data_IF_757832990704
#
_entry.id   IF_757832990704
#
_cell.length_a   1.000
_cell.length_b   1.000
_cell.length_c   1.000
_cell.angle_alpha   90.00
_cell.angle_beta   90.00
_cell.angle_gamma   90.00
#
_symmetry.space_group_name_H-M   'P 1'
#
loop_
_entity.id
_entity.type
_entity.pdbx_description
1 polymer ?
#
# COMPACT_ATOMS: atom_id res chain seq x y z
N UNK A 1 36.06 34.23 -39.31
CA UNK A 1 35.68 34.97 -38.02
C UNK A 1 34.82 35.18 -37.81
N UNK A 2 34.03 34.75 -36.72
CA UNK A 2 32.98 34.89 -36.22
C UNK A 2 31.49 34.77 -36.27
N UNK A 3 30.38 33.97 -35.51
CA UNK A 3 29.87 33.16 -34.52
C UNK A 3 29.15 32.57 -34.84
N UNK A 4 28.89 31.48 -34.20
CA UNK A 4 28.25 31.09 -32.67
C UNK A 4 26.47 31.11 -32.88
N UNK A 5 25.71 30.39 -33.07
CA UNK A 5 24.96 30.10 -31.95
C UNK A 5 23.98 29.12 -32.32
N UNK A 6 24.56 27.86 -31.71
CA UNK A 6 23.99 26.73 -31.21
C UNK A 6 22.89 27.10 -30.25
N UNK A 7 21.61 27.14 -30.72
CA UNK A 7 21.24 27.38 -29.65
C UNK A 7 20.51 26.01 -29.51
N UNK A 8 21.34 25.92 -27.95
CA UNK A 8 20.82 24.88 -26.94
C UNK A 8 19.31 24.09 -26.74
N UNK A 9 19.48 22.81 -27.25
CA UNK A 9 18.06 22.36 -27.03
C UNK A 9 18.20 22.49 -25.44
N UNK A 10 17.10 23.29 -24.84
CA UNK A 10 17.00 22.89 -23.62
C UNK A 10 15.57 22.70 -23.06
N UNK A 11 14.94 21.13 -24.14
CA UNK A 11 13.53 21.42 -23.42
C UNK A 11 13.59 20.90 -22.38
N UNK A 12 12.73 21.74 -21.36
CA UNK A 12 12.93 21.82 -19.94
C UNK A 12 11.08 20.96 -19.90
N UNK A 13 11.54 19.56 -20.72
CA UNK A 13 10.11 18.62 -20.20
C UNK A 13 10.33 18.57 -19.08
N UNK A 14 9.92 19.48 -18.20
CA UNK A 14 9.07 19.23 -16.70
C UNK A 14 8.45 18.74 -16.58
N UNK A 15 9.02 16.93 -17.18
CA UNK A 15 7.56 15.87 -16.65
C UNK A 15 7.01 16.19 -15.67
N UNK A 16 5.72 16.52 -15.77
CA UNK A 16 5.11 17.13 -14.47
C UNK A 16 4.54 15.28 -13.91
N UNK A 17 5.24 15.06 -12.76
CA UNK A 17 4.75 13.80 -12.17
C UNK A 17 3.70 14.12 -11.59
N UNK A 18 1.93 14.02 -12.31
CA UNK A 18 0.92 14.11 -12.13
C UNK A 18 0.71 13.14 -10.74
N UNK A 19 1.08 13.70 -9.18
CA UNK A 19 0.22 13.20 -8.53
C UNK A 19 -1.17 13.20 -8.90
N UNK A 20 -1.59 12.30 -9.45
CA UNK A 20 -2.91 11.73 -9.92
C UNK A 20 -3.34 11.72 -7.97
N UNK A 21 -4.67 12.75 -7.83
CA UNK A 21 -5.43 12.18 -6.60
C UNK A 21 -5.80 10.40 -6.71
N UNK A 22 -5.27 9.64 -5.97
CA UNK A 22 -5.98 8.32 -5.74
C UNK A 22 -7.16 8.40 -4.94
N UNK A 23 -8.17 8.01 -5.37
CA UNK A 23 -9.82 7.63 -5.40
C UNK A 23 -10.59 8.86 -5.06
N UNK A 24 -10.18 9.61 -6.45
CA UNK A 24 -10.58 10.74 -6.22
C UNK A 24 -12.48 10.69 -6.89
N UNK A 25 -12.69 9.54 -8.16
CA UNK A 25 -13.91 9.62 -8.27
C UNK A 25 -14.41 7.87 -7.30
N UNK A 26 -13.79 7.30 -6.61
CA UNK A 26 -13.95 6.16 -5.92
C UNK A 26 -14.90 6.14 -4.56
N UNK A 27 -16.04 6.68 -4.62
CA UNK A 27 -16.93 5.99 -3.66
C UNK A 27 -17.47 5.02 -3.11
N UNK A 28 -16.80 4.42 -2.25
CA UNK A 28 -17.22 2.89 -1.21
C UNK A 28 -17.22 3.29 0.38
N UNK A 29 -18.32 2.87 0.94
CA UNK A 29 -19.01 3.55 2.20
C UNK A 29 -18.31 2.43 2.62
N UNK A 30 -17.53 1.14 2.10
CA UNK A 30 -16.81 0.39 3.43
C UNK A 30 -15.50 1.18 3.53
N UNK A 31 -14.68 2.01 2.80
CA UNK A 31 -13.49 2.65 2.90
C UNK A 31 -13.64 3.83 4.09
N UNK A 32 -12.90 3.32 4.99
CA UNK A 32 -12.64 4.94 5.84
C UNK A 32 -11.30 5.36 5.93
N UNK A 33 -11.84 6.71 5.95
CA UNK A 33 -10.75 7.97 5.35
C UNK A 33 -10.56 7.97 3.51
N UNK A 34 -11.15 7.24 2.98
CA UNK A 34 -11.36 6.85 1.50
C UNK A 34 -10.17 5.62 0.76
N UNK A 35 -9.31 5.17 2.08
CA UNK A 35 -8.35 4.22 1.61
C UNK A 35 -8.33 2.78 2.47
N UNK A 36 -8.75 3.03 3.48
CA UNK A 36 -8.86 1.86 4.69
C UNK A 36 -10.07 1.16 4.84
N UNK A 37 -9.58 -0.41 4.66
CA UNK A 37 -10.74 -1.24 5.33
C UNK A 37 -10.57 -1.13 6.67
N UNK A 38 -11.07 -1.13 7.68
CA UNK A 38 -11.15 -1.37 9.05
C UNK A 38 -12.01 -2.63 9.49
N UNK A 39 -11.60 -3.37 10.47
CA UNK A 39 -12.05 -4.68 10.74
C UNK A 39 -13.53 -4.02 11.65
N UNK A 40 -14.61 -4.82 11.79
CA UNK A 40 -15.40 -4.07 13.28
C UNK A 40 -15.10 -3.45 14.23
N UNK A 41 -14.39 -3.73 15.10
CA UNK A 41 -13.77 -3.23 16.29
C UNK A 41 -12.53 -2.03 15.80
N UNK A 42 -12.53 -1.86 14.73
CA UNK A 42 -11.30 -1.05 14.23
C UNK A 42 -11.99 0.34 14.10
N UNK A 43 -13.30 -0.07 13.29
CA UNK A 43 -14.14 0.63 13.21
C UNK A 43 -15.21 1.66 13.89
N UNK A 44 -15.20 0.75 14.53
CA UNK A 44 -16.29 1.62 15.82
C UNK A 44 -15.06 2.02 16.57
N UNK A 45 -14.24 1.26 16.79
CA UNK A 45 -12.87 2.16 18.17
C UNK A 45 -12.31 3.51 17.45
N UNK A 46 -12.23 3.63 15.76
CA UNK A 46 -12.09 4.75 15.15
C UNK A 46 -13.31 5.96 15.04
N UNK A 47 -14.60 5.71 15.02
CA UNK A 47 -15.96 6.52 15.47
C UNK A 47 -15.92 7.06 16.68
N UNK A 48 -15.95 6.20 17.38
CA UNK A 48 -15.64 7.02 18.64
C UNK A 48 -14.84 7.63 19.08
N UNK A 49 -13.86 7.53 18.48
CA UNK A 49 -12.76 8.18 19.39
C UNK A 49 -11.90 7.37 20.08
N UNK A 50 -11.59 6.56 20.40
CA UNK A 50 -11.06 5.33 21.27
C UNK A 50 -10.33 4.33 19.95
N UNK A 51 -8.96 3.95 20.71
CA UNK A 51 -8.39 2.42 20.46
C UNK A 51 -8.72 1.44 20.84
N UNK A 52 -8.16 0.42 19.55
CA UNK A 52 -8.53 -1.10 19.66
C UNK A 52 -7.87 -1.86 20.31
N UNK A 53 -6.49 -1.12 21.19
CA UNK A 53 -5.69 -1.72 22.27
C UNK A 53 -5.02 -0.77 23.48
N UNK A 54 -5.85 0.37 23.51
CA UNK A 54 -5.35 1.30 24.43
C UNK A 54 -4.73 1.86 24.41
N UNK A 55 -4.09 2.38 23.07
CA UNK A 55 -3.01 3.02 22.90
C UNK A 55 -3.07 4.44 22.13
N UNK A 56 -2.69 5.09 22.19
CA UNK A 56 -2.76 6.21 21.63
C UNK A 56 -2.33 6.69 19.77
N UNK A 57 -3.28 6.56 18.96
CA UNK A 57 -3.31 6.95 17.52
C UNK A 57 -2.56 6.01 16.79
N UNK A 58 -3.73 4.98 15.99
CA UNK A 58 -3.70 4.65 14.27
C UNK A 58 -2.33 3.19 14.85
N UNK A 59 -2.03 2.54 16.01
CA UNK A 59 -1.30 0.89 16.16
C UNK A 59 -2.11 -0.15 16.52
N UNK A 60 -2.00 -0.74 15.57
CA UNK A 60 -2.42 -2.67 16.02
C UNK A 60 -1.43 -3.08 16.01
N UNK A 61 -1.48 -2.78 17.52
CA UNK A 61 0.21 -3.56 17.94
C UNK A 61 -0.29 -4.98 17.97
N UNK A 62 -1.62 -5.68 18.04
CA UNK A 62 -1.89 -7.21 18.05
C UNK A 62 -2.26 -7.74 16.28
N UNK A 63 -2.19 -6.97 15.62
CA UNK A 63 -1.91 -7.02 14.14
C UNK A 63 -0.39 -7.25 13.15
N UNK A 64 0.25 -6.64 13.89
CA UNK A 64 2.05 -6.90 13.48
C UNK A 64 2.07 -7.94 12.62
N UNK A 65 2.69 -7.71 11.22
CA UNK A 65 3.31 -9.03 10.95
C UNK A 65 4.20 -9.66 11.63
N UNK A 66 4.41 -10.84 12.10
CA UNK A 66 5.28 -11.23 13.09
C UNK A 66 6.56 -11.43 12.24
N UNK A 67 7.75 -11.00 13.32
CA UNK A 67 9.11 -10.92 12.68
C UNK A 67 9.31 -9.40 11.91
N UNK A 68 8.52 -8.88 11.26
CA UNK A 68 7.94 -8.09 10.00
C UNK A 68 8.38 -8.72 9.14
N UNK A 69 8.13 -10.16 8.78
CA UNK A 69 8.12 -10.75 7.33
C UNK A 69 6.28 -10.49 6.86
N UNK A 70 6.79 -10.30 5.84
CA UNK A 70 5.51 -9.94 5.11
C UNK A 70 5.57 -10.77 3.59
N UNK A 71 4.78 -12.21 3.82
CA UNK A 71 4.33 -12.84 2.34
C UNK A 71 4.08 -11.92 1.41
N UNK A 72 4.31 -12.33 0.01
CA UNK A 72 3.31 -11.48 -0.96
C UNK A 72 2.81 -12.18 -1.86
N UNK A 73 2.03 -12.07 -2.72
CA UNK A 73 1.63 -12.53 -3.88
C UNK A 73 1.00 -11.06 -5.14
N UNK A 74 1.17 -11.29 -6.48
CA UNK A 74 1.09 -10.47 -6.93
C UNK A 74 0.21 -11.01 -8.46
N UNK A 75 -1.12 -10.41 -7.81
CA UNK A 75 -2.42 -10.95 -9.09
C UNK A 75 -1.76 -10.61 -10.69
N UNK A 76 -2.20 -11.82 -11.72
CA UNK A 76 -1.94 -11.47 -12.70
C UNK A 76 -2.46 -9.95 -13.56
N UNK A 77 -3.42 -9.32 -13.01
CA UNK A 77 -3.75 -7.98 -13.27
C UNK A 77 -2.79 -7.19 -13.24
N UNK A 78 -2.07 -7.33 -12.24
CA UNK A 78 -0.24 -6.39 -12.47
C UNK A 78 0.51 -6.96 -12.45
N UNK A 79 0.75 -8.10 -12.24
CA UNK A 79 2.31 -9.00 -12.64
C UNK A 79 3.11 -8.77 -14.62
N UNK A 80 1.53 -8.93 -15.17
CA UNK A 80 2.06 -8.36 -16.79
C UNK A 80 1.84 -7.06 -16.85
N UNK A 81 2.28 -5.99 -15.98
CA UNK A 81 2.14 -4.67 -16.14
C UNK A 81 4.07 -4.27 -15.50
N UNK A 82 4.63 -4.14 -16.58
CA UNK A 82 6.03 -3.66 -16.13
C UNK A 82 6.17 -2.63 -15.11
N UNK A 83 5.30 -1.28 -15.72
CA UNK A 83 5.20 -0.49 -15.16
C UNK A 83 4.92 -0.35 -12.74
N UNK A 84 3.63 -1.25 -13.40
CA UNK A 84 3.24 -1.83 -11.93
C UNK A 84 3.99 -2.64 -10.93
N UNK A 85 4.77 -3.71 -12.10
CA UNK A 85 5.55 -3.67 -10.83
C UNK A 85 7.30 -3.46 -10.38
N UNK A 86 7.15 -2.65 -11.63
CA UNK A 86 8.58 -1.74 -11.19
C UNK A 86 8.14 -0.69 -9.97
N UNK A 87 6.86 -0.49 -10.12
CA UNK A 87 6.27 0.56 -8.45
C UNK A 87 6.39 -0.34 -7.24
N UNK A 88 5.61 -1.78 -7.45
CA UNK A 88 5.76 -2.66 -6.49
C UNK A 88 7.16 -2.84 -5.76
N UNK A 89 8.19 -3.38 -6.53
CA UNK A 89 9.35 -3.49 -6.20
C UNK A 89 9.82 -2.55 -5.37
N UNK A 90 9.81 -1.10 -6.26
CA UNK A 90 10.46 -0.32 -5.45
C UNK A 90 10.47 -0.05 -4.34
N UNK A 91 8.85 0.06 -4.06
CA UNK A 91 8.07 0.34 -2.66
C UNK A 91 8.65 -0.65 -1.75
N UNK A 92 8.89 -1.80 -1.98
CA UNK A 92 9.50 -2.95 -1.40
C UNK A 92 10.71 -2.54 -1.14
N UNK A 93 11.54 -2.28 -1.82
CA UNK A 93 12.54 -2.30 -1.54
C UNK A 93 13.21 -1.19 -0.68
N UNK A 94 11.92 -0.20 -1.03
CA UNK A 94 12.32 1.25 -0.12
C UNK A 94 11.91 0.93 1.66
N UNK A 95 10.75 0.15 1.85
CA UNK A 95 10.53 -0.03 2.86
C UNK A 95 11.84 -1.35 3.26
N UNK A 96 12.19 -2.48 2.64
CA UNK A 96 12.82 -3.20 3.52
C UNK A 96 14.44 -2.73 3.79
N UNK A 97 15.19 -1.31 2.80
CA UNK A 97 15.89 -0.68 3.21
C UNK A 97 16.26 0.31 4.55
N UNK A 98 14.93 0.79 5.17
CA UNK A 98 14.95 1.59 5.44
C UNK A 98 14.53 1.31 7.10
N UNK A 99 13.48 -0.05 7.46
CA UNK A 99 13.10 -0.71 8.09
C UNK A 99 13.32 -1.92 8.57
N UNK A 100 12.65 -2.66 9.55
CA UNK A 100 12.84 -4.08 9.55
C UNK A 100 12.17 -4.84 9.28
N UNK A 101 11.10 -4.74 7.87
CA UNK A 101 9.95 -5.14 7.18
C UNK A 101 10.75 -5.62 6.25
N UNK A 102 10.04 -7.01 6.21
CA UNK A 102 11.08 -7.54 4.92
C UNK A 102 9.46 -8.34 3.86
N UNK A 103 9.78 -8.24 2.50
CA UNK A 103 8.71 -8.52 1.75
C UNK A 103 9.53 -10.10 1.38
N UNK A 104 8.39 -11.19 1.01
CA UNK A 104 8.72 -12.50 0.68
C UNK A 104 8.01 -13.11 -0.25
N UNK A 105 7.73 -13.36 -1.33
CA UNK A 105 7.21 -14.44 -2.21
C UNK A 105 6.42 -15.73 -1.10
N UNK A 106 5.20 -15.11 -1.34
CA UNK A 106 4.67 -16.27 -0.47
C UNK A 106 4.44 -17.76 -1.04
N UNK A 107 4.83 -18.61 -0.27
CA UNK A 107 4.90 -20.05 -0.68
C UNK A 107 3.62 -20.57 0.01
N UNK A 108 3.68 -21.24 1.27
CA UNK A 108 2.67 -21.98 2.17
C UNK A 108 2.03 -20.92 3.24
N UNK A 109 2.38 -19.78 3.50
CA UNK A 109 1.69 -19.23 4.55
C UNK A 109 0.28 -18.95 4.13
N UNK A 110 -0.15 -18.49 5.68
CA UNK A 110 -1.90 -18.52 5.34
C UNK A 110 -1.98 -16.95 5.38
N UNK A 111 -1.76 -16.34 5.86
CA UNK A 111 -1.36 -14.78 5.64
C UNK A 111 -0.94 -13.84 5.12
N UNK A 112 -1.09 -13.07 3.95
CA UNK A 112 -0.26 -12.71 3.16
C UNK A 112 -0.89 -11.49 2.60
N UNK A 113 -0.06 -10.59 1.97
CA UNK A 113 -0.76 -9.24 1.04
C UNK A 113 -0.86 -9.90 -0.62
N UNK A 114 -1.98 -9.19 -0.75
CA UNK A 114 -2.12 -9.79 -2.44
C UNK A 114 -2.25 -8.31 -2.80
N UNK A 115 -1.03 -8.14 -3.74
CA UNK A 115 -1.34 -6.87 -4.65
C UNK A 115 -2.28 -7.34 -5.95
N UNK A 116 -2.96 -6.72 -6.66
CA UNK A 116 -4.14 -6.75 -7.43
C UNK A 116 -4.55 -5.13 -7.89
N UNK A 117 -5.58 -5.26 -9.38
CA UNK A 117 -5.79 -3.68 -10.20
C UNK A 117 -7.21 -3.85 -9.19
N UNK A 118 -7.64 -3.37 -8.15
CA UNK A 118 -8.80 -2.79 -7.76
C UNK A 118 -9.46 -1.57 -8.28
N UNK A 119 -10.78 -1.54 -7.73
CA UNK A 119 -11.39 -0.04 -8.34
C UNK A 119 -10.50 0.11 -6.92
N UNK A 120 -9.88 1.51 -6.91
CA UNK A 120 -8.97 2.48 -6.42
C UNK A 120 -8.04 1.36 -5.83
N UNK A 121 -7.64 2.40 -4.61
CA UNK A 121 -6.38 2.07 -3.97
C UNK A 121 -6.51 2.38 -2.33
N UNK A 122 -6.26 1.21 -1.67
CA UNK A 122 -7.05 0.57 -0.38
C UNK A 122 -6.40 -0.77 -0.05
N UNK A 123 -6.46 -0.83 1.31
CA UNK A 123 -5.69 -1.60 2.20
C UNK A 123 -6.46 -1.93 3.50
N UNK A 124 -6.36 -3.12 4.36
CA UNK A 124 -6.70 -3.52 5.52
C UNK A 124 -5.61 -2.74 6.64
N UNK A 125 -6.04 -1.85 7.48
CA UNK A 125 -5.08 -1.48 8.60
C UNK A 125 -4.35 -3.05 9.45
N UNK A 126 -3.31 -3.45 8.95
CA UNK A 126 -2.37 -4.69 9.81
C UNK A 126 -2.28 -5.95 9.16
N UNK A 127 -2.08 -6.77 9.62
CA UNK A 127 -2.06 -8.30 9.39
C UNK A 127 -3.44 -8.76 9.88
N UNK A 128 -4.14 -8.89 8.50
CA UNK A 128 -5.80 -9.83 8.82
C UNK A 128 -5.64 -11.27 9.08
N UNK A 129 -6.11 -11.63 10.27
CA UNK A 129 -6.32 -13.38 10.28
C UNK A 129 -7.28 -13.48 11.25
N UNK A 130 -8.60 -13.91 10.81
CA UNK A 130 -9.37 -14.41 11.41
C UNK A 130 -9.22 -15.94 11.67
N UNK A 131 -9.33 -16.47 13.15
CA UNK A 131 -9.18 -17.80 13.34
C UNK A 131 -10.61 -18.87 12.74
N UNK A 132 -11.29 -18.42 11.86
CA UNK A 132 -12.24 -19.43 11.43
C UNK A 132 -11.68 -20.00 10.27
N UNK A 133 -11.80 -21.08 9.53
CA UNK A 133 -11.29 -21.72 7.78
C UNK A 133 -12.15 -21.38 7.30
N UNK A 134 -12.57 -19.84 7.20
CA UNK A 134 -13.56 -19.48 5.73
C UNK A 134 -13.44 -18.16 5.49
N UNK A 135 -12.29 -17.36 6.55
CA UNK A 135 -11.54 -15.96 6.11
C UNK A 135 -10.38 -15.74 5.68
N UNK A 136 -9.55 -16.40 4.64
CA UNK A 136 -8.41 -16.27 4.60
C UNK A 136 -7.48 -14.65 4.82
N UNK A 137 -6.54 -14.31 5.50
CA UNK A 137 -6.03 -13.11 6.08
C UNK A 137 -5.44 -12.50 4.49
N UNK A 138 -6.01 -11.87 4.09
CA UNK A 138 -5.85 -11.57 2.47
C UNK A 138 -5.53 -10.06 3.10
N UNK A 139 -4.56 -9.43 3.36
CA UNK A 139 -4.49 -8.17 3.28
C UNK A 139 -4.46 -7.63 1.94
N UNK A 140 -5.71 -6.89 1.22
CA UNK A 140 -5.59 -6.74 0.07
C UNK A 140 -5.04 -5.55 -0.37
N UNK A 141 -3.87 -5.11 -1.23
CA UNK A 141 -3.27 -4.01 -1.38
C UNK A 141 -4.05 -3.66 -3.04
N UNK A 142 -4.84 -2.61 -3.31
CA UNK A 142 -5.14 -1.89 -4.89
C UNK A 142 -4.12 -0.50 -4.89
N UNK A 143 -3.80 -1.06 -6.03
CA UNK A 143 -2.70 0.22 -7.04
C UNK A 143 -2.29 0.87 -5.68
N UNK A 144 -0.64 0.77 -5.56
CA UNK A 144 0.53 1.85 -5.89
C UNK A 144 0.75 3.34 -5.11
N UNK A 145 0.51 3.30 -3.85
CA UNK A 145 1.70 4.07 -3.14
C UNK A 145 1.12 3.88 -1.64
N UNK A 146 1.77 2.87 -0.93
CA UNK A 146 1.39 2.22 0.66
C UNK A 146 2.33 3.40 0.95
N UNK A 147 1.69 5.02 1.66
CA UNK A 147 1.98 6.10 2.38
C UNK A 147 1.59 5.40 4.12
N UNK A 148 2.72 4.50 4.31
CA UNK A 148 3.06 4.25 6.14
C UNK A 148 3.20 5.39 6.35
N UNK A 149 2.55 6.82 6.41
CA UNK A 149 2.69 7.79 7.87
C UNK A 149 3.90 7.40 8.48
N UNK A 150 5.38 7.68 7.85
CA UNK A 150 6.33 7.55 9.03
C UNK A 150 5.96 9.25 10.14
N UNK A 151 6.22 8.48 11.15
CA UNK A 151 6.91 9.65 12.35
C UNK A 151 7.80 11.16 11.72
#
# INVERSE_FOLDING_TARGET
>A
MKSLLVVLAFCLAVTHAENADENEDVFDPDLFEGDMILEPDQRLAAEFGFDVDGQARGSTKRRHWPNGVVPYTVNPSLSSQPKAMQAIRGAMDLWSSRTCIRFIPRTTEKAYIEFFKGKGCWSYVGRIGKKTADQFGQGMLGQGHSVARNR
#
